data_IF_260068145019
#
_entry.id   IF_260068145019
#
_cell.length_a   1.000
_cell.length_b   1.000
_cell.length_c   1.000
_cell.angle_alpha   90.00
_cell.angle_beta   90.00
_cell.angle_gamma   90.00
#
_symmetry.space_group_name_H-M   'P 1'
#
loop_
_entity.id
_entity.type
_entity.pdbx_description
1 polymer ?
#
# COMPACT_ATOMS: atom_id res chain seq x y z
N UNK A 1 0.60 10.24 0.21
CA UNK A 1 0.23 10.81 1.72
C UNK A 1 0.66 12.49 0.89
N UNK A 2 2.28 12.42 0.69
CA UNK A 2 2.76 14.10 0.90
C UNK A 2 2.15 14.72 -0.13
N UNK A 3 1.94 13.82 -2.02
CA UNK A 3 0.92 14.46 -2.85
C UNK A 3 0.01 15.24 -2.79
N UNK A 4 -1.23 14.65 -1.96
CA UNK A 4 -2.16 14.72 -1.14
C UNK A 4 -2.07 16.24 -0.54
N UNK A 5 -0.96 16.10 0.36
CA UNK A 5 -1.29 17.05 1.61
C UNK A 5 -0.72 18.17 0.57
N UNK A 6 0.45 18.31 -0.12
CA UNK A 6 0.63 19.56 -0.99
C UNK A 6 -0.61 19.93 -1.76
N UNK A 7 -1.68 19.29 -2.02
CA UNK A 7 -2.90 19.71 -2.81
C UNK A 7 -3.56 20.55 -1.47
N UNK A 8 -4.17 19.81 -0.25
CA UNK A 8 -4.47 20.66 0.48
C UNK A 8 -3.67 21.74 0.83
N UNK A 9 -2.69 22.04 1.27
CA UNK A 9 -1.84 23.21 1.61
C UNK A 9 -1.92 23.78 0.04
N UNK A 10 -1.89 23.68 -0.74
CA UNK A 10 -1.98 24.48 -1.83
C UNK A 10 -3.44 25.72 -2.00
N UNK A 11 -4.16 24.27 -2.18
CA UNK A 11 -5.60 24.84 -1.73
C UNK A 11 -6.14 26.06 -0.33
N UNK A 12 -5.25 26.45 0.88
CA UNK A 12 -5.45 26.68 1.73
C UNK A 12 -4.68 28.18 1.89
N UNK A 13 -3.84 28.48 0.35
CA UNK A 13 -3.07 29.58 0.09
C UNK A 13 -1.56 29.40 0.46
N UNK A 14 -0.44 27.97 0.78
CA UNK A 14 0.23 28.01 1.68
C UNK A 14 0.93 27.04 0.22
N UNK A 15 1.39 27.83 -0.36
CA UNK A 15 2.51 27.46 -1.84
C UNK A 15 3.33 27.05 -1.90
N UNK A 16 4.53 27.65 -0.91
CA UNK A 16 5.83 27.89 -0.70
C UNK A 16 5.68 26.15 -0.10
N UNK A 17 4.95 25.87 1.33
CA UNK A 17 5.04 24.38 1.75
C UNK A 17 4.61 23.49 1.22
N UNK A 18 3.68 23.64 -0.25
CA UNK A 18 3.20 22.90 -0.76
C UNK A 18 4.18 22.26 -1.56
N UNK A 19 4.59 22.99 -2.22
CA UNK A 19 6.33 23.26 -3.13
C UNK A 19 7.00 22.23 -2.37
N UNK A 20 7.38 22.51 -0.92
CA UNK A 20 8.19 21.54 -0.05
C UNK A 20 7.46 20.23 0.04
N UNK A 21 6.47 20.00 0.08
CA UNK A 21 5.71 18.95 0.70
C UNK A 21 5.70 17.73 -1.14
N UNK A 22 5.57 18.16 -1.62
CA UNK A 22 5.47 17.69 -3.15
C UNK A 22 7.22 16.96 -3.44
N UNK A 23 7.55 18.05 -3.48
CA UNK A 23 9.29 17.26 -3.95
C UNK A 23 9.80 16.35 -2.21
N UNK A 24 8.90 16.51 -1.45
CA UNK A 24 9.28 15.27 -0.76
C UNK A 24 8.55 13.76 -0.82
N UNK A 25 7.49 13.84 -1.88
CA UNK A 25 7.02 13.29 -2.43
C UNK A 25 7.44 12.44 -3.52
N UNK A 26 8.57 13.32 -4.50
CA UNK A 26 9.56 13.01 -5.55
C UNK A 26 10.52 12.20 -5.13
N UNK A 27 10.64 12.47 -3.96
CA UNK A 27 11.94 11.69 -2.91
C UNK A 27 11.73 10.41 -2.65
N UNK A 28 10.44 10.13 -1.85
CA UNK A 28 9.85 8.99 -1.87
C UNK A 28 9.35 8.33 -3.26
N UNK A 29 9.09 8.71 -4.15
CA UNK A 29 8.22 8.38 -5.24
C UNK A 29 9.64 7.59 -6.07
N UNK A 30 10.79 8.12 -6.00
CA UNK A 30 12.01 7.55 -6.40
C UNK A 30 12.63 6.35 -5.96
N UNK A 31 12.61 6.40 -4.56
CA UNK A 31 12.62 5.37 -3.85
C UNK A 31 12.27 4.12 -4.03
N UNK A 32 10.78 4.51 -3.97
CA UNK A 32 10.18 3.44 -4.33
C UNK A 32 9.76 2.89 -5.30
N UNK A 33 10.43 3.76 -6.52
CA UNK A 33 10.96 3.01 -7.78
C UNK A 33 11.98 2.09 -8.07
N UNK A 34 12.88 2.33 -7.22
CA UNK A 34 13.96 1.24 -6.69
C UNK A 34 14.04 0.29 -5.86
N UNK A 35 12.99 0.79 -5.07
CA UNK A 35 12.13 -0.94 -4.78
C UNK A 35 11.59 -1.78 -5.16
N UNK A 36 10.98 -1.00 -6.19
CA UNK A 36 10.24 -2.41 -7.28
C UNK A 36 10.73 -2.46 -8.30
N UNK A 37 12.57 -2.45 -8.27
CA UNK A 37 13.09 -2.43 -9.28
C UNK A 37 13.73 -4.02 -8.56
N UNK A 38 14.37 -3.61 -7.45
CA UNK A 38 14.75 -4.59 -6.33
C UNK A 38 13.85 -5.63 -5.85
N UNK A 39 12.18 -5.61 -5.71
CA UNK A 39 11.31 -6.84 -5.62
C UNK A 39 10.94 -7.84 -7.15
N UNK A 40 11.03 -6.95 -8.34
CA UNK A 40 11.86 -7.90 -9.34
C UNK A 40 12.95 -8.69 -9.37
N UNK A 41 13.64 -8.30 -8.78
CA UNK A 41 15.00 -9.44 -9.41
C UNK A 41 15.12 -10.55 -7.75
N UNK A 42 13.97 -9.94 -7.19
CA UNK A 42 14.35 -11.09 -5.39
C UNK A 42 13.39 -12.06 -6.06
N UNK A 43 13.72 -13.11 -5.01
CA UNK A 43 13.78 -14.23 -5.78
C UNK A 43 12.43 -14.96 -4.68
N UNK A 44 10.93 -15.10 -4.67
CA UNK A 44 10.43 -15.27 -3.03
C UNK A 44 9.03 -16.01 -3.85
N UNK A 45 8.33 -16.57 -2.69
CA UNK A 45 6.70 -17.30 -3.13
C UNK A 45 5.92 -16.21 -4.21
N UNK A 46 5.20 -16.86 -4.76
CA UNK A 46 4.28 -16.27 -6.08
C UNK A 46 5.08 -15.76 -7.50
N UNK A 47 4.56 -15.28 -7.98
CA UNK A 47 5.37 -14.54 -9.85
C UNK A 47 5.63 -13.37 -9.09
N UNK A 48 6.69 -13.79 -10.52
CA UNK A 48 7.86 -12.36 -10.49
C UNK A 48 7.21 -11.19 -11.21
N UNK A 49 7.07 -10.30 -10.35
CA UNK A 49 6.06 -9.10 -11.00
C UNK A 49 7.30 -7.59 -11.24
N UNK A 50 6.48 -6.63 -11.94
CA UNK A 50 7.72 -5.66 -11.93
C UNK A 50 6.49 -4.26 -11.48
N UNK A 51 6.09 -3.60 -10.45
CA UNK A 51 5.44 -3.20 -10.36
C UNK A 51 5.33 -1.65 -10.77
N UNK A 52 6.85 -0.85 -10.88
CA UNK A 52 6.95 0.30 -11.42
C UNK A 52 6.21 0.42 -12.91
N UNK A 53 6.19 -0.07 -13.79
CA UNK A 53 5.72 -0.90 -14.73
C UNK A 53 3.87 -0.52 -15.20
N UNK A 54 3.18 -1.33 -13.77
CA UNK A 54 1.79 -0.86 -13.55
C UNK A 54 1.30 0.53 -14.12
N UNK A 55 -0.08 0.07 -14.19
CA UNK A 55 -0.86 1.90 -13.93
C UNK A 55 -0.96 2.38 -12.99
N UNK A 56 -0.68 2.24 -11.62
CA UNK A 56 -1.08 2.70 -10.44
C UNK A 56 0.34 3.56 -9.86
N UNK A 57 1.36 2.87 -10.59
CA UNK A 57 2.38 3.24 -10.11
C UNK A 57 2.61 4.45 -11.06
N UNK A 58 2.65 4.26 -12.47
CA UNK A 58 2.19 5.53 -13.54
C UNK A 58 1.76 6.39 -13.11
N UNK A 59 0.61 5.96 -12.90
CA UNK A 59 -0.29 7.46 -12.34
C UNK A 59 -0.06 8.00 -11.32
N UNK A 60 0.57 7.79 -10.39
CA UNK A 60 0.74 8.56 -9.56
C UNK A 60 1.71 9.40 -9.75
N UNK A 61 3.04 8.60 -10.22
CA UNK A 61 4.17 9.74 -10.79
C UNK A 61 3.96 10.72 -11.62
N UNK A 62 2.83 10.68 -12.57
CA UNK A 62 2.29 11.57 -13.27
C UNK A 62 1.70 12.64 -12.59
N UNK A 63 1.01 12.39 -11.53
CA UNK A 63 0.20 13.01 -10.56
C UNK A 63 1.02 13.91 -9.61
N UNK A 64 2.10 13.74 -9.35
CA UNK A 64 3.09 13.88 -8.37
C UNK A 64 3.58 15.29 -9.00
N UNK A 65 4.22 14.86 -10.59
CA UNK A 65 5.07 15.59 -11.51
C UNK A 65 4.53 17.08 -11.98
N UNK A 66 2.76 16.52 -12.25
CA UNK A 66 1.98 17.35 -13.14
C UNK A 66 1.36 18.63 -11.64
N UNK A 67 1.30 18.44 -10.36
CA UNK A 67 1.05 19.06 -9.05
C UNK A 67 1.83 19.57 -8.51
N UNK A 68 3.05 19.15 -8.65
CA UNK A 68 4.53 20.32 -8.75
C UNK A 68 4.59 21.21 -9.65
N UNK A 69 4.55 20.77 -10.82
CA UNK A 69 4.80 22.12 -11.98
C UNK A 69 2.98 23.23 -11.70
N UNK A 70 2.32 22.93 -11.60
CA UNK A 70 1.13 23.69 -10.96
C UNK A 70 1.70 24.62 -10.14
N UNK A 71 2.01 23.72 -8.54
CA UNK A 71 2.34 24.51 -7.53
C UNK A 71 3.98 25.53 -7.77
N UNK A 72 4.72 25.44 -8.49
CA UNK A 72 5.82 25.84 -8.71
C UNK A 72 5.21 27.15 -9.83
N UNK A 73 4.64 26.90 -10.53
CA UNK A 73 4.07 27.86 -11.61
C UNK A 73 3.34 29.11 -10.91
N UNK A 74 2.14 28.72 -10.12
CA UNK A 74 1.28 29.32 -8.55
C UNK A 74 1.89 30.37 -7.89
N UNK A 75 3.18 29.44 -7.98
CA UNK A 75 4.29 30.52 -6.63
C UNK A 75 5.14 31.20 -7.49
N UNK A 76 5.41 31.77 -8.83
CA UNK A 76 6.23 32.14 -9.64
C UNK A 76 5.66 33.24 -9.99
N UNK A 77 4.07 33.11 -10.39
CA UNK A 77 3.46 34.28 -10.86
C UNK A 77 2.57 35.13 -9.55
N UNK A 78 2.13 34.05 -8.89
CA UNK A 78 1.04 34.34 -7.86
C UNK A 78 1.27 34.75 -6.32
N UNK A 79 2.18 33.72 -5.96
CA UNK A 79 2.47 33.57 -4.05
C UNK A 79 3.49 34.52 -3.74
N UNK A 80 4.82 34.44 -4.78
CA UNK A 80 6.20 34.03 -4.22
C UNK A 80 6.40 33.72 -2.87
N UNK A 81 6.01 33.12 -2.39
CA UNK A 81 6.40 32.29 -1.07
C UNK A 81 7.56 31.75 -0.91
N UNK A 82 8.56 32.11 -0.27
CA UNK A 82 9.50 31.46 0.11
C UNK A 82 9.18 29.30 0.79
N UNK A 83 10.14 28.70 0.02
CA UNK A 83 9.78 27.41 0.13
C UNK A 83 10.53 26.43 1.52
N UNK A 84 9.68 26.40 2.14
CA UNK A 84 10.39 25.73 3.51
C UNK A 84 11.48 25.05 3.33
N UNK A 85 12.65 24.72 4.22
CA UNK A 85 13.67 23.51 4.01
C UNK A 85 14.06 22.81 4.26
N UNK A 86 12.65 22.32 5.92
CA UNK A 86 12.26 21.01 6.20
C UNK A 86 10.97 20.84 5.56
N UNK A 87 11.08 19.12 5.09
CA UNK A 87 9.34 18.94 4.98
C UNK A 87 8.48 18.73 5.67
N UNK A 88 7.15 19.37 5.71
CA UNK A 88 6.08 19.26 6.52
C UNK A 88 5.78 17.92 7.78
N UNK A 89 5.66 17.74 8.73
CA UNK A 89 5.46 16.78 9.47
C UNK A 89 4.12 16.51 9.39
N UNK A 90 4.33 14.83 8.41
CA UNK A 90 2.48 14.74 8.30
C UNK A 90 2.14 13.49 9.83
N UNK A 91 0.99 14.48 10.39
CA UNK A 91 -0.12 14.24 11.86
C UNK A 91 -1.19 13.88 10.56
N UNK A 92 -1.17 12.74 9.78
CA UNK A 92 -2.20 12.21 8.84
C UNK A 92 -3.34 11.33 10.04
N UNK A 93 -4.20 11.86 10.26
CA UNK A 93 -5.64 10.43 10.90
C UNK A 93 -6.42 10.51 10.22
N UNK A 94 -6.90 9.51 9.42
CA UNK A 94 -7.92 9.72 8.92
C UNK A 94 -9.36 9.65 9.52
N UNK A 95 -10.20 10.82 9.28
CA UNK A 95 -11.34 10.69 9.80
C UNK A 95 -12.53 9.40 9.90
N UNK A 96 -12.03 8.95 8.47
CA UNK A 96 -13.22 7.81 7.71
C UNK A 96 -12.71 6.78 6.94
N UNK A 97 -12.88 5.59 6.55
CA UNK A 97 -12.33 4.70 5.51
C UNK A 97 -11.00 3.86 6.29
N UNK A 98 -10.70 3.82 7.45
CA UNK A 98 -9.73 2.80 8.17
C UNK A 98 -10.53 1.66 7.56
N UNK A 99 -9.87 0.60 7.39
CA UNK A 99 -10.23 -0.59 7.19
C UNK A 99 -10.15 -1.39 8.63
N UNK A 100 -11.58 -2.16 8.69
CA UNK A 100 -11.54 -3.32 9.73
C UNK A 100 -11.61 -4.24 9.42
N UNK A 101 -10.46 -5.78 9.82
CA UNK A 101 -11.27 -7.15 9.76
C UNK A 101 -12.73 -7.39 9.61
N UNK A 102 -12.73 -8.16 8.29
CA UNK A 102 -14.38 -8.77 8.33
C UNK A 102 -14.65 -9.86 9.55
N UNK A 103 -15.08 -9.80 10.31
CA UNK A 103 -15.29 -11.09 11.32
C UNK A 103 -15.53 -12.17 10.54
N UNK A 104 -14.53 -13.33 10.94
CA UNK A 104 -14.83 -14.90 9.94
C UNK A 104 -15.00 -15.22 11.18
N UNK A 105 -15.88 -16.73 11.13
CA UNK A 105 -16.45 -17.79 11.96
C UNK A 105 -16.57 -19.04 10.96
N UNK A 106 -15.93 -20.35 11.34
CA UNK A 106 -16.03 -21.58 10.95
C UNK A 106 -17.66 -21.57 10.94
N UNK A 107 -18.07 -22.50 9.85
CA UNK A 107 -19.49 -22.86 9.89
C UNK A 107 -19.31 -24.03 10.85
N UNK A 108 -20.46 -24.23 11.93
CA UNK A 108 -20.82 -25.17 12.89
C UNK A 108 -20.34 -26.44 11.87
N UNK A 109 -20.31 -27.53 13.09
CA UNK A 109 -19.69 -28.78 12.97
C UNK A 109 -20.56 -29.42 12.26
N UNK A 110 -20.52 -30.41 11.12
CA UNK A 110 -21.42 -31.14 10.21
C UNK A 110 -22.11 -32.12 11.33
N UNK A 111 -23.25 -32.41 11.12
CA UNK A 111 -24.27 -33.26 11.71
C UNK A 111 -23.70 -34.40 11.93
N UNK A 112 -23.00 -34.68 10.90
CA UNK A 112 -22.72 -36.42 10.32
C UNK A 112 -21.55 -36.43 11.45
N UNK A 113 -20.70 -35.69 12.40
CA UNK A 113 -20.07 -36.20 13.55
C UNK A 113 -20.53 -36.05 14.85
N UNK A 114 -21.01 -36.95 14.78
CA UNK A 114 -22.16 -38.16 15.89
C UNK A 114 -20.80 -38.76 17.16
N UNK A 115 -20.87 -38.87 18.15
CA UNK A 115 -20.51 -39.57 19.35
C UNK A 115 -19.70 -41.04 18.43
N UNK A 116 -20.83 -42.00 18.11
CA UNK A 116 -20.76 -42.89 17.70
C UNK A 116 -20.03 -43.32 16.81
N UNK A 117 -19.66 -42.05 15.56
CA UNK A 117 -19.44 -42.30 13.99
C UNK A 117 -18.03 -41.93 14.64
N UNK A 118 -17.62 -40.51 15.66
CA UNK A 118 -15.77 -40.81 16.25
C UNK A 118 -15.78 -41.99 16.69
N UNK A 119 -16.29 -42.79 17.53
CA UNK A 119 -16.33 -43.68 18.58
C UNK A 119 -15.70 -44.88 17.30
N UNK A 120 -16.02 -45.02 15.94
CA UNK A 120 -16.01 -45.69 14.98
C UNK A 120 -14.50 -45.80 14.42
N UNK A 121 -13.97 -44.56 14.76
CA UNK A 121 -12.71 -44.48 14.22
C UNK A 121 -11.66 -45.05 15.06
N UNK A 122 -11.09 -45.95 14.99
CA UNK A 122 -10.43 -47.11 15.49
C UNK A 122 -8.93 -46.83 15.11
N UNK A 123 -7.98 -46.31 15.97
CA UNK A 123 -6.66 -46.08 15.45
C UNK A 123 -5.91 -47.60 15.83
N UNK A 124 -6.08 -48.17 16.11
CA UNK A 124 -5.31 -49.26 16.22
C UNK A 124 -5.43 -50.51 15.08
N UNK A 125 -6.57 -50.12 14.41
CA UNK A 125 -6.94 -50.72 13.25
C UNK A 125 -6.04 -49.88 11.82
N UNK A 126 -4.75 -49.79 11.41
CA UNK A 126 -3.98 -49.15 10.41
C UNK A 126 -4.54 -49.96 9.70
N UNK A 127 -4.69 -49.46 8.05
CA UNK A 127 -4.08 -49.91 6.75
C UNK A 127 -2.70 -50.30 7.01
N UNK A 128 -2.58 -51.30 7.04
CA UNK A 128 -0.75 -51.88 6.41
C UNK A 128 -0.47 -50.66 5.25
N UNK A 129 0.44 -49.79 5.49
CA UNK A 129 1.24 -49.96 4.69
C UNK A 129 0.87 -50.43 3.62
N UNK A 130 0.56 -50.64 2.46
CA UNK A 130 1.23 -50.71 0.81
C UNK A 130 2.32 -50.36 0.33
N UNK A 131 3.44 -50.87 1.40
CA UNK A 131 4.93 -50.78 0.25
C UNK A 131 4.80 -52.03 -0.49
N UNK A 132 4.77 -51.75 -1.97
CA UNK A 132 4.89 -52.44 -3.17
C UNK A 132 5.12 -51.85 -3.96
N UNK A 133 6.07 -51.32 -4.69
CA UNK A 133 6.34 -50.67 -5.81
C UNK A 133 6.31 -49.18 -6.22
#
# INVERSE_FOLDING_TARGET
AYCYHGQTLLASDKCGEAIRSLQESEKFFAKAEALCKEYGETKGPGTTAKPSGHLFFRKLGSLIKNTLEKCQRENGFIYFQKVPAEAPQLELKANYGLVEPVPFEFPALNAHWTPETVAAFDLTKRPKDDTVR
#
